data_IF_155052586694
#
_entry.id   IF_155052586694
#
_cell.length_a   1.000
_cell.length_b   1.000
_cell.length_c   1.000
_cell.angle_alpha   90.00
_cell.angle_beta   90.00
_cell.angle_gamma   90.00
#
_symmetry.space_group_name_H-M   'P 1'
#
loop_
_entity.id
_entity.type
_entity.pdbx_description
1 polymer ?
#
# COMPACT_ATOMS: atom_id res chain seq x y z
N UNK A 1 19.01 25.61 5.17
CA UNK A 1 17.58 25.43 6.37
C UNK A 1 17.82 24.98 7.60
N UNK A 2 17.87 25.79 8.40
CA UNK A 2 17.96 25.37 9.88
C UNK A 2 17.01 26.11 10.58
N UNK A 3 15.56 26.47 10.69
CA UNK A 3 15.04 27.04 11.39
C UNK A 3 13.53 26.37 11.69
N UNK A 4 13.11 25.43 10.84
CA UNK A 4 11.84 24.74 11.12
C UNK A 4 12.15 22.77 10.52
N UNK A 5 11.75 22.13 11.13
CA UNK A 5 11.83 20.75 11.21
C UNK A 5 11.90 20.31 9.96
N UNK A 6 11.89 18.20 9.68
CA UNK A 6 12.12 17.46 8.66
C UNK A 6 10.58 17.29 8.31
N UNK A 7 9.60 17.67 8.85
CA UNK A 7 8.71 17.71 8.21
C UNK A 7 7.96 17.81 6.82
N UNK A 8 7.26 17.27 5.99
CA UNK A 8 7.09 17.82 4.52
C UNK A 8 6.01 19.42 4.62
N UNK A 9 5.75 20.04 5.90
CA UNK A 9 5.23 21.16 5.66
C UNK A 9 5.51 21.90 6.87
N UNK A 10 6.52 21.51 7.51
CA UNK A 10 6.78 22.71 8.42
C UNK A 10 8.15 24.06 7.58
N UNK A 11 8.67 24.07 6.48
CA UNK A 11 9.59 24.95 6.10
C UNK A 11 8.84 26.17 5.76
N UNK A 12 9.56 27.11 5.44
CA UNK A 12 8.96 28.62 5.14
C UNK A 12 8.05 28.39 3.71
N UNK A 13 8.98 27.88 2.88
CA UNK A 13 8.35 27.69 1.52
C UNK A 13 7.10 26.22 1.34
N UNK A 14 7.57 25.88 2.58
CA UNK A 14 6.21 24.89 2.35
C UNK A 14 5.08 25.69 2.53
N UNK A 15 5.02 26.17 3.64
CA UNK A 15 3.96 27.07 4.13
C UNK A 15 3.55 28.31 3.39
N UNK A 16 4.13 29.17 2.57
CA UNK A 16 4.12 29.64 1.45
C UNK A 16 3.09 29.23 0.53
N UNK A 17 3.88 27.93 -0.01
CA UNK A 17 2.87 27.54 -0.34
C UNK A 17 1.76 26.46 -0.41
N UNK A 18 1.32 25.80 1.09
CA UNK A 18 0.02 25.80 1.40
C UNK A 18 -0.92 26.64 1.51
N UNK A 19 -0.42 28.60 1.73
CA UNK A 19 -1.10 29.47 1.48
C UNK A 19 -1.77 30.02 0.33
N UNK A 20 -0.68 29.90 -0.85
CA UNK A 20 -1.27 29.99 -1.97
C UNK A 20 -1.78 28.81 -2.91
N UNK A 21 -1.60 27.50 -2.55
CA UNK A 21 -2.45 26.53 -3.21
C UNK A 21 -4.27 26.51 -2.49
N UNK A 22 -4.26 27.13 -0.95
CA UNK A 22 -5.78 27.74 0.13
C UNK A 22 -6.26 28.33 -1.12
N UNK A 23 -5.54 29.48 -1.79
CA UNK A 23 -6.60 30.28 -2.49
C UNK A 23 -7.31 29.83 -3.75
N UNK A 24 -6.90 28.62 -3.97
CA UNK A 24 -7.31 27.96 -5.43
C UNK A 24 -8.82 26.85 -4.77
N UNK A 25 -9.66 27.11 -5.44
CA UNK A 25 -11.12 26.58 -5.36
C UNK A 25 -10.76 24.93 -5.20
N UNK A 26 -11.24 23.79 -4.39
CA UNK A 26 -11.14 22.41 -4.07
C UNK A 26 -10.98 22.29 -5.10
N UNK A 27 -11.68 21.91 -6.40
CA UNK A 27 -11.71 21.55 -7.84
C UNK A 27 -10.51 21.48 -8.52
N UNK A 28 -9.64 22.99 -7.92
CA UNK A 28 -8.79 23.91 -8.66
C UNK A 28 -7.30 23.37 -8.41
N UNK A 29 -7.25 22.88 -6.84
CA UNK A 29 -5.79 22.39 -6.21
C UNK A 29 -5.21 21.13 -6.89
N UNK A 30 -5.56 20.08 -7.39
CA UNK A 30 -5.45 19.03 -7.58
C UNK A 30 -4.58 19.33 -9.33
N UNK A 31 -5.42 20.86 -10.21
CA UNK A 31 -4.44 20.83 -11.22
C UNK A 31 -3.60 22.00 -10.92
N UNK A 32 -3.07 22.77 -10.05
CA UNK A 32 -2.41 23.37 -9.58
C UNK A 32 -1.52 22.01 -8.84
N UNK A 33 -1.22 21.32 -8.21
CA UNK A 33 -0.19 20.26 -8.19
C UNK A 33 0.46 19.54 -9.15
N UNK A 34 -0.38 19.59 -10.38
CA UNK A 34 -0.38 18.58 -11.41
C UNK A 34 0.39 19.52 -12.24
N UNK A 35 0.68 21.02 -12.45
CA UNK A 35 1.31 22.16 -12.89
C UNK A 35 2.27 22.29 -12.49
N UNK A 36 2.73 22.17 -11.08
CA UNK A 36 3.84 22.56 -10.21
C UNK A 36 4.90 20.66 -10.48
N UNK A 37 4.35 19.49 -10.27
CA UNK A 37 5.17 18.58 -11.38
C UNK A 37 5.25 18.47 -12.11
N UNK A 38 4.59 18.75 -13.43
CA UNK A 38 4.92 19.28 -14.94
C UNK A 38 5.82 20.28 -14.80
N UNK A 39 6.05 21.28 -14.15
CA UNK A 39 7.36 22.63 -14.18
C UNK A 39 8.39 21.99 -13.66
N UNK A 40 8.98 20.75 -12.98
CA UNK A 40 9.71 20.34 -11.88
C UNK A 40 10.36 18.66 -13.37
N UNK A 41 9.14 18.82 -13.80
CA UNK A 41 10.03 17.78 -15.09
C UNK A 41 10.44 18.32 -16.82
N UNK A 42 9.95 19.18 -16.49
CA UNK A 42 9.78 19.67 -18.07
C UNK A 42 11.03 21.00 -18.10
N UNK A 43 11.23 21.65 -17.01
CA UNK A 43 11.92 23.06 -16.75
C UNK A 43 12.07 22.92 -15.47
N UNK A 44 13.35 21.61 -15.41
CA UNK A 44 14.39 21.28 -13.91
C UNK A 44 15.18 22.54 -13.58
N UNK A 45 15.88 23.40 -14.45
CA UNK A 45 16.80 24.36 -14.26
C UNK A 45 16.22 25.56 -13.57
N UNK A 46 14.93 25.76 -12.99
CA UNK A 46 14.08 27.14 -13.05
C UNK A 46 14.13 26.21 -11.29
N UNK A 47 14.54 25.30 -10.60
CA UNK A 47 14.84 25.07 -9.03
C UNK A 47 15.57 26.16 -8.34
N UNK A 48 14.96 26.49 -7.82
CA UNK A 48 15.66 27.64 -6.99
C UNK A 48 15.17 29.36 -7.05
N UNK A 49 14.34 29.25 -7.96
CA UNK A 49 13.99 30.39 -8.72
C UNK A 49 12.57 30.82 -8.99
N UNK A 50 11.74 29.37 -10.06
CA UNK A 50 10.44 29.59 -10.05
C UNK A 50 9.80 28.61 -8.85
N UNK A 51 10.31 27.67 -8.08
CA UNK A 51 10.05 26.36 -7.50
C UNK A 51 10.70 26.14 -5.85
N UNK A 52 10.95 25.71 -5.73
CA UNK A 52 11.72 25.37 -4.63
C UNK A 52 11.26 23.79 -3.91
N UNK A 53 12.87 23.12 -3.57
CA UNK A 53 12.78 21.67 -2.97
C UNK A 53 11.63 21.47 -2.13
N UNK A 54 11.16 22.52 -1.35
CA UNK A 54 10.22 22.11 -0.04
C UNK A 54 8.94 22.48 -0.58
N UNK A 55 8.47 23.29 -1.48
CA UNK A 55 7.21 23.00 -2.19
C UNK A 55 7.10 22.05 -2.64
N UNK A 56 7.94 21.03 -3.79
CA UNK A 56 7.40 20.02 -4.22
C UNK A 56 7.74 18.72 -3.37
N UNK A 57 8.16 18.94 -2.19
CA UNK A 57 8.05 17.81 -1.02
C UNK A 57 6.34 18.25 -0.23
N UNK A 58 6.35 19.05 -0.29
CA UNK A 58 5.09 19.80 0.59
C UNK A 58 3.96 19.26 -0.14
N UNK A 59 4.07 19.54 -1.85
CA UNK A 59 2.76 19.31 -2.64
C UNK A 59 2.42 17.26 -2.93
N UNK A 60 3.86 17.14 -2.64
CA UNK A 60 3.93 15.63 -2.86
C UNK A 60 3.39 14.45 -1.58
N UNK A 61 3.50 15.22 -0.86
CA UNK A 61 3.02 14.83 0.29
C UNK A 61 0.96 15.03 0.87
N UNK A 62 0.60 16.20 0.23
CA UNK A 62 -0.54 16.67 -0.22
C UNK A 62 -1.01 15.31 -0.92
N UNK A 63 -0.22 15.11 -2.22
CA UNK A 63 -0.98 13.97 -3.19
C UNK A 63 -1.06 12.79 -2.37
N UNK A 64 -0.20 12.24 -1.65
CA UNK A 64 0.44 11.28 -0.76
C UNK A 64 -0.45 10.94 0.17
N UNK A 65 -1.24 12.17 0.67
CA UNK A 65 -2.23 11.99 1.96
C UNK A 65 -3.77 11.68 1.42
N UNK A 66 -4.10 11.99 0.18
CA UNK A 66 -5.41 11.14 -0.61
C UNK A 66 -4.68 9.59 -0.79
N UNK A 67 -3.81 8.61 -0.43
CA UNK A 67 -3.31 7.25 -1.08
C UNK A 67 -3.38 6.83 0.15
N UNK A 68 -4.37 5.20 -0.25
CA UNK A 68 -4.27 4.65 1.12
C UNK A 68 -3.66 4.56 2.16
N UNK A 69 -2.63 4.38 2.08
CA UNK A 69 -1.02 4.32 2.48
C UNK A 69 -0.75 5.78 3.08
N UNK A 70 -1.21 7.17 2.84
CA UNK A 70 -0.85 8.50 3.12
C UNK A 70 -1.41 9.12 3.92
N UNK A 71 -2.08 8.29 5.36
CA UNK A 71 -3.09 8.14 6.49
C UNK A 71 -1.85 9.57 7.21
N UNK A 72 -1.02 9.26 7.94
CA UNK A 72 0.06 10.45 8.82
C UNK A 72 -0.03 11.72 7.97
N UNK A 73 0.42 12.07 6.16
CA UNK A 73 0.16 13.06 6.10
C UNK A 73 -1.20 13.71 5.83
N UNK A 74 -2.43 12.98 6.05
CA UNK A 74 -3.75 13.52 5.98
C UNK A 74 -3.79 14.07 7.19
N UNK A 75 -3.19 13.24 8.31
CA UNK A 75 -3.50 13.56 9.44
C UNK A 75 -2.80 15.26 9.93
N UNK A 76 -1.56 14.84 9.57
CA UNK A 76 -0.43 16.29 9.81
C UNK A 76 -1.52 17.02 8.65
N UNK A 77 -2.12 17.41 8.06
CA UNK A 77 -2.66 18.39 7.29
C UNK A 77 -4.12 18.87 7.99
N UNK A 78 -4.68 17.70 8.57
CA UNK A 78 -5.63 18.16 9.16
C UNK A 78 -4.86 18.74 11.05
N UNK A 79 -4.34 17.95 11.66
CA UNK A 79 -3.87 18.93 12.87
C UNK A 79 -3.41 20.03 12.63
N UNK A 80 -2.95 20.82 11.56
CA UNK A 80 -2.16 21.91 11.19
C UNK A 80 -2.92 22.91 11.11
N UNK A 81 -4.37 22.34 10.24
CA UNK A 81 -5.42 23.20 9.81
C UNK A 81 -6.28 23.22 11.04
N UNK A 82 -6.53 22.21 12.03
CA UNK A 82 -7.05 22.74 13.33
C UNK A 82 -6.79 23.50 14.18
N UNK A 83 -5.17 23.45 14.22
CA UNK A 83 -4.44 24.26 15.49
C UNK A 83 -4.29 26.07 14.95
N UNK A 84 -5.02 26.04 13.38
CA UNK A 84 -4.90 27.78 12.55
C UNK A 84 -3.07 27.90 12.13
N UNK A 85 -2.59 26.74 12.05
CA UNK A 85 -0.78 26.56 11.72
C UNK A 85 -0.92 27.05 10.19
N UNK A 86 -1.90 26.08 9.73
CA UNK A 86 -1.72 26.13 8.09
C UNK A 86 -3.20 26.01 7.74
N UNK A 87 -3.60 26.48 6.47
CA UNK A 87 -4.98 26.65 5.26
C UNK A 87 -5.11 25.18 5.35
N UNK A 88 -6.31 24.95 5.28
CA UNK A 88 -7.29 23.51 4.68
C UNK A 88 -6.66 23.43 3.02
N UNK A 89 -5.54 22.83 2.76
CA UNK A 89 -5.50 22.64 1.59
C UNK A 89 -5.93 21.37 1.08
N UNK A 90 -6.40 20.41 1.67
CA UNK A 90 -6.78 18.95 1.57
C UNK A 90 -7.50 19.02 0.28
N UNK A 91 -7.60 17.84 -0.88
CA UNK A 91 -7.86 17.55 -1.91
C UNK A 91 -9.23 17.15 -1.99
N UNK A 92 -10.23 17.29 -2.68
CA UNK A 92 -11.56 16.92 -2.64
C UNK A 92 -12.28 16.16 -2.88
N UNK A 93 -11.00 14.71 -3.98
CA UNK A 93 -11.09 13.76 -4.02
C UNK A 93 -9.93 12.99 -4.28
N UNK A 94 -9.92 11.43 -4.18
CA UNK A 94 -8.26 11.13 -4.35
C UNK A 94 -7.87 11.34 -5.74
N UNK A 95 -6.43 11.41 -5.98
CA UNK A 95 -5.59 11.77 -6.77
C UNK A 95 -4.61 10.49 -7.31
N UNK A 96 -5.14 9.64 -7.13
CA UNK A 96 -4.21 8.59 -8.00
C UNK A 96 -3.20 9.07 -9.04
N UNK A 97 -4.07 9.41 -9.83
CA UNK A 97 -3.02 9.78 -11.00
C UNK A 97 -2.35 10.90 -11.08
N UNK A 98 -1.89 11.24 -10.16
CA UNK A 98 -0.94 12.51 -9.91
C UNK A 98 0.53 11.84 -9.25
N UNK A 99 -0.25 10.33 -8.47
CA UNK A 99 0.82 9.84 -7.52
C UNK A 99 2.30 9.46 -8.18
N UNK A 100 2.46 9.13 -10.09
CA UNK A 100 3.66 8.80 -10.53
C UNK A 100 3.95 9.65 -10.87
N UNK A 101 3.46 11.30 -11.33
CA UNK A 101 3.98 12.20 -11.72
C UNK A 101 4.58 13.09 -10.44
N UNK A 102 4.20 13.11 -9.27
CA UNK A 102 4.39 13.48 -7.74
C UNK A 102 6.07 12.80 -7.47
N UNK A 103 5.43 11.29 -7.22
CA UNK A 103 7.21 10.81 -7.62
C UNK A 103 8.10 11.20 -8.09
N UNK A 104 8.08 11.07 -9.26
CA UNK A 104 8.88 11.68 -10.01
C UNK A 104 9.84 12.96 -9.81
N UNK A 105 8.53 13.93 -9.46
CA UNK A 105 9.36 15.16 -9.25
C UNK A 105 9.68 15.08 -8.17
N UNK A 106 9.90 14.66 -6.27
CA UNK A 106 9.75 14.47 -5.60
C UNK A 106 11.38 13.12 -5.15
N UNK A 107 11.49 12.47 -6.12
CA UNK A 107 12.94 12.21 -6.03
C UNK A 107 14.20 12.97 -7.01
N UNK A 108 13.53 13.94 -8.11
CA UNK A 108 14.50 14.76 -8.56
C UNK A 108 14.74 16.09 -7.13
N UNK A 109 14.12 16.36 -6.66
CA UNK A 109 14.29 17.25 -5.48
C UNK A 109 15.19 16.82 -4.46
N UNK A 110 14.72 15.72 -4.01
CA UNK A 110 15.32 14.83 -3.27
C UNK A 110 16.65 15.07 -2.72
N UNK A 111 17.70 15.02 -3.58
CA UNK A 111 18.91 15.63 -3.30
C UNK A 111 19.16 16.95 -2.82
N UNK A 112 18.62 17.87 -3.80
CA UNK A 112 18.68 19.20 -3.05
C UNK A 112 18.26 19.55 -1.85
N UNK A 113 16.99 18.58 -1.56
CA UNK A 113 16.30 18.97 -0.19
C UNK A 113 17.07 18.71 1.14
N UNK A 114 17.82 17.56 0.60
CA UNK A 114 18.81 16.64 1.86
C UNK A 114 19.75 17.18 2.00
N UNK A 115 20.49 18.59 0.52
CA UNK A 115 21.79 19.04 1.28
C UNK A 115 21.93 20.29 1.72
N UNK A 116 19.96 20.81 2.20
CA UNK A 116 19.46 21.90 2.82
C UNK A 116 19.80 21.46 4.13
N UNK A 117 20.08 20.81 4.69
CA UNK A 117 20.26 20.34 5.94
C UNK A 117 21.90 20.65 6.89
N UNK A 118 22.08 21.43 8.08
CA UNK A 118 23.37 21.40 8.21
C UNK A 118 23.48 20.26 9.48
N UNK A 119 22.71 20.05 10.05
CA UNK A 119 22.48 18.49 11.23
C UNK A 119 22.44 17.39 10.84
N UNK A 120 23.14 16.62 11.31
CA UNK A 120 23.51 15.56 10.32
C UNK A 120 21.88 14.37 10.86
N UNK A 121 21.77 15.01 11.95
CA UNK A 121 20.17 14.05 12.37
C UNK A 121 19.15 14.67 11.71
N UNK A 122 19.07 15.94 11.27
CA UNK A 122 17.62 16.91 10.80
C UNK A 122 18.19 15.78 9.09
N UNK A 123 19.40 15.23 8.59
CA UNK A 123 19.67 15.31 7.29
C UNK A 123 19.28 13.71 7.30
N UNK A 124 19.06 13.06 8.22
CA UNK A 124 18.52 11.84 8.16
C UNK A 124 17.09 11.86 8.24
N UNK A 125 16.42 12.34 9.01
CA UNK A 125 15.03 12.27 9.14
C UNK A 125 14.54 13.22 7.56
N UNK A 126 15.23 13.70 7.17
CA UNK A 126 14.63 14.32 5.70
C UNK A 126 14.71 13.33 4.71
N UNK A 127 15.82 11.91 4.98
CA UNK A 127 16.09 11.08 3.73
C UNK A 127 14.55 10.17 4.30
N UNK A 128 14.58 10.03 5.24
CA UNK A 128 13.30 9.23 6.03
C UNK A 128 12.24 9.62 5.22
N UNK A 129 11.80 11.21 5.56
CA UNK A 129 10.84 11.43 5.27
C UNK A 129 10.38 11.40 3.57
N UNK A 130 11.96 11.43 2.73
CA UNK A 130 11.63 11.47 1.12
C UNK A 130 11.36 9.60 0.62
N UNK A 131 11.86 8.84 2.10
CA UNK A 131 11.81 7.51 1.23
C UNK A 131 10.31 7.24 1.63
N UNK A 132 9.69 7.89 2.96
CA UNK A 132 8.20 7.21 3.41
C UNK A 132 7.43 7.97 2.36
N UNK A 133 7.21 8.88 1.45
CA UNK A 133 6.67 9.96 0.65
C UNK A 133 6.80 8.78 -0.92
N UNK A 134 7.82 8.88 -1.31
CA UNK A 134 8.28 8.04 -2.45
C UNK A 134 7.87 6.75 -2.39
N UNK A 135 7.85 6.33 -1.26
CA UNK A 135 6.94 4.66 -0.47
C UNK A 135 4.98 4.71 -1.07
N UNK A 136 5.20 6.06 -0.71
CA UNK A 136 3.36 5.89 -0.70
C UNK A 136 3.18 6.20 -1.96
N UNK A 137 3.40 7.13 -2.39
CA UNK A 137 3.11 7.53 -4.09
C UNK A 137 3.97 6.75 -5.25
N UNK A 138 4.57 5.93 -4.89
CA UNK A 138 4.98 4.38 -5.67
C UNK A 138 3.71 3.62 -5.58
N UNK A 139 2.95 3.40 -4.29
CA UNK A 139 1.78 2.37 -3.98
C UNK A 139 2.31 1.55 -2.87
N UNK A 140 3.63 2.11 -2.87
CA UNK A 140 4.06 1.22 -1.98
C UNK A 140 3.48 1.24 -0.20
N UNK A 141 3.11 0.45 0.69
CA UNK A 141 3.46 -1.47 0.32
C UNK A 141 2.90 -2.33 -0.54
N UNK A 142 3.43 -2.71 -1.36
CA UNK A 142 3.34 -3.52 -2.44
C UNK A 142 2.01 -3.87 -3.32
N UNK A 143 1.46 -4.03 -4.35
CA UNK A 143 0.63 -4.00 -5.34
C UNK A 143 -0.63 -4.66 -4.25
N UNK A 144 -1.55 -3.60 -4.13
CA UNK A 144 -2.92 -3.48 -3.19
C UNK A 144 -3.24 -4.79 -3.18
N UNK A 145 -3.21 -6.22 -3.80
CA UNK A 145 -3.13 -7.15 -3.77
C UNK A 145 -1.93 -8.25 -2.99
N UNK A 146 -0.83 -7.49 -3.08
CA UNK A 146 0.43 -7.98 -1.92
C UNK A 146 -0.17 -7.71 -0.70
N UNK A 147 -0.47 -6.39 -0.50
CA UNK A 147 -0.93 -6.22 1.12
C UNK A 147 -2.19 -7.09 1.34
N UNK A 148 -3.47 -7.50 0.32
CA UNK A 148 -4.30 -8.32 0.92
C UNK A 148 -3.62 -9.69 0.87
N UNK A 149 -2.84 -9.89 0.26
CA UNK A 149 -1.98 -11.10 0.60
C UNK A 149 -1.31 -11.22 1.83
N UNK A 150 -0.68 -10.35 2.19
CA UNK A 150 0.39 -10.35 3.65
C UNK A 150 -0.78 -10.11 4.44
N UNK A 151 -1.72 -9.93 4.74
CA UNK A 151 -2.98 -9.29 5.73
C UNK A 151 -3.54 -10.80 6.10
N UNK A 152 -4.15 -11.34 4.92
CA UNK A 152 -4.30 -12.88 4.83
C UNK A 152 -3.55 -13.96 5.69
N UNK A 153 -2.19 -13.67 5.29
CA UNK A 153 -1.28 -14.49 5.40
C UNK A 153 -0.76 -14.89 7.16
N UNK A 154 -0.76 -12.95 7.73
CA UNK A 154 -0.37 -12.97 9.13
C UNK A 154 -1.71 -13.49 9.82
N UNK A 155 -3.29 -13.07 8.94
CA UNK A 155 -4.27 -13.40 10.33
C UNK A 155 -4.73 -14.95 10.01
N UNK A 156 -4.20 -15.94 8.93
CA UNK A 156 -4.10 -17.22 9.13
C UNK A 156 -3.41 -17.61 9.67
N UNK A 157 -2.13 -17.09 10.32
CA UNK A 157 -1.22 -17.60 11.14
C UNK A 157 -2.05 -17.55 12.50
N UNK A 158 -2.83 -16.13 12.96
CA UNK A 158 -3.07 -16.00 13.87
C UNK A 158 -4.70 -16.93 14.35
N UNK A 159 -5.22 -17.14 12.92
CA UNK A 159 -6.41 -18.14 13.49
C UNK A 159 -8.14 -17.36 13.64
N UNK A 160 -7.79 -16.16 13.92
CA UNK A 160 -8.58 -14.93 14.37
C UNK A 160 -9.28 -14.23 12.97
N UNK A 161 -10.07 -13.79 12.39
CA UNK A 161 -10.16 -12.63 11.78
C UNK A 161 -11.40 -11.47 12.54
N UNK A 162 -10.62 -10.25 12.00
CA UNK A 162 -11.87 -8.99 12.53
C UNK A 162 -13.02 -9.69 11.79
N UNK A 163 -14.21 -8.98 12.74
CA UNK A 163 -14.87 -8.86 12.30
C UNK A 163 -15.29 -7.85 11.36
N UNK A 164 -15.79 -8.15 10.22
CA UNK A 164 -16.38 -7.11 8.55
C UNK A 164 -14.91 -7.63 7.87
N UNK A 165 -14.33 -8.42 7.42
CA UNK A 165 -13.75 -8.46 6.94
C UNK A 165 -14.23 -8.60 5.86
N UNK A 166 -13.55 -8.32 4.02
CA UNK A 166 -14.58 -9.17 3.34
C UNK A 166 -14.17 -10.55 2.76
N UNK A 167 -15.05 -11.08 2.80
CA UNK A 167 -15.52 -12.54 2.14
C UNK A 167 -14.12 -13.32 1.56
N UNK A 168 -13.53 -12.40 0.58
CA UNK A 168 -12.62 -12.98 -0.36
C UNK A 168 -10.96 -12.72 0.68
N UNK A 169 -11.14 -12.19 1.86
CA UNK A 169 -9.44 -12.03 2.42
C UNK A 169 -10.00 -13.36 3.62
N UNK A 170 -11.31 -13.70 3.68
CA UNK A 170 -11.04 -14.63 4.80
C UNK A 170 -11.06 -16.21 4.00
N UNK A 171 -11.31 -16.04 2.93
CA UNK A 171 -11.25 -17.27 2.03
C UNK A 171 -9.38 -17.51 1.86
N UNK A 172 -9.03 -16.74 1.32
CA UNK A 172 -7.35 -16.47 0.75
C UNK A 172 -6.78 -16.45 2.30
N UNK A 173 -7.10 -16.24 3.51
CA UNK A 173 -6.62 -16.85 5.08
C UNK A 173 -6.56 -18.06 5.67
N UNK A 174 -7.77 -18.30 5.39
CA UNK A 174 -8.01 -19.87 5.89
C UNK A 174 -7.43 -20.63 4.57
N UNK A 175 -7.20 -20.54 3.68
CA UNK A 175 -6.28 -21.61 2.38
C UNK A 175 -4.88 -21.26 2.96
N UNK A 176 -3.95 -20.12 2.83
CA UNK A 176 -2.85 -19.58 3.19
C UNK A 176 -2.45 -20.20 4.65
N UNK A 177 -3.32 -20.11 5.69
CA UNK A 177 -2.76 -21.14 6.65
C UNK A 177 -2.50 -22.60 7.00
N UNK A 178 -3.54 -23.20 5.92
CA UNK A 178 -3.49 -24.73 5.54
C UNK A 178 -1.87 -25.10 4.56
N UNK A 179 -2.27 -24.15 3.43
CA UNK A 179 -1.62 -24.01 2.58
C UNK A 179 -0.01 -23.78 2.85
N UNK A 180 0.34 -22.96 4.11
CA UNK A 180 1.86 -22.86 4.67
C UNK A 180 2.34 -24.04 5.33
N UNK A 181 1.56 -24.43 6.15
CA UNK A 181 1.70 -25.91 7.16
C UNK A 181 2.08 -27.00 5.58
N UNK A 182 1.59 -27.04 4.68
CA UNK A 182 1.55 -27.78 4.01
C UNK A 182 3.01 -27.99 3.08
N UNK A 183 3.64 -26.39 2.79
CA UNK A 183 4.80 -26.39 2.16
C UNK A 183 5.76 -26.24 3.29
N UNK A 184 5.65 -26.46 4.73
CA UNK A 184 6.54 -26.58 5.89
C UNK A 184 6.67 -27.76 6.06
N UNK A 185 5.67 -28.90 6.09
CA UNK A 185 5.90 -30.24 6.27
C UNK A 185 5.24 -31.07 5.23
N UNK A 186 4.77 -30.84 4.10
CA UNK A 186 3.85 -31.76 3.42
C UNK A 186 2.35 -31.59 4.27
N UNK A 187 1.08 -32.47 3.25
CA UNK A 187 -0.16 -32.63 3.28
C UNK A 187 -0.48 -33.12 4.68
N UNK A 188 0.38 -34.13 4.81
CA UNK A 188 -0.10 -35.14 6.39
C UNK A 188 0.34 -34.34 7.82
N UNK A 189 1.53 -33.23 7.46
CA UNK A 189 1.70 -32.68 8.30
C UNK A 189 0.77 -31.53 8.63
N UNK A 190 0.05 -30.79 7.02
CA UNK A 190 -1.11 -29.59 7.67
C UNK A 190 -2.31 -30.13 8.43
N UNK A 191 -2.60 -31.44 7.44
CA UNK A 191 -3.66 -31.81 8.21
C UNK A 191 -3.82 -32.35 10.18
N UNK A 192 -2.33 -32.77 10.42
CA UNK A 192 -2.19 -32.81 11.61
C UNK A 192 -2.05 -31.62 12.64
N UNK A 193 -1.46 -30.45 11.91
CA UNK A 193 -1.51 -29.04 13.02
C UNK A 193 -2.21 -28.33 13.02
N UNK A 194 -3.70 -28.85 11.88
CA UNK A 194 -4.83 -28.13 11.71
C UNK A 194 -6.24 -28.46 12.11
N UNK A 195 -7.14 -27.90 13.12
CA UNK A 195 -8.27 -28.59 13.33
C UNK A 195 -9.41 -29.04 12.38
N UNK A 196 -9.97 -29.86 12.48
CA UNK A 196 -10.65 -29.96 10.72
C UNK A 196 -11.64 -29.18 10.10
N UNK A 197 -12.06 -27.85 11.05
CA UNK A 197 -12.68 -27.12 10.70
C UNK A 197 -12.10 -26.05 9.73
N UNK A 198 -10.70 -26.08 10.12
CA UNK A 198 -9.88 -25.28 9.00
C UNK A 198 -9.19 -26.18 8.18
N UNK A 199 -9.06 -27.32 8.05
CA UNK A 199 -8.89 -27.82 7.05
C UNK A 199 -10.58 -27.80 5.95
N UNK A 200 -11.30 -27.60 6.55
CA UNK A 200 -12.73 -27.40 5.73
C UNK A 200 -12.97 -26.14 5.19
N UNK A 201 -12.59 -25.03 6.05
CA UNK A 201 -12.55 -23.86 5.49
C UNK A 201 -11.87 -23.68 4.08
N UNK A 202 -10.33 -24.70 4.52
CA UNK A 202 -8.95 -23.65 3.24
C UNK A 202 -9.97 -24.75 2.16
N UNK A 203 -10.58 -26.02 2.10
CA UNK A 203 -11.00 -26.72 1.28
C UNK A 203 -12.23 -25.61 0.50
N UNK A 204 -13.14 -25.33 1.18
CA UNK A 204 -13.72 -24.36 0.59
C UNK A 204 -13.28 -23.10 0.07
N UNK A 205 -12.16 -22.68 0.86
CA UNK A 205 -11.27 -21.82 -0.12
C UNK A 205 -10.82 -21.77 -1.54
N UNK A 206 -10.23 -22.95 -1.32
CA UNK A 206 -9.49 -23.69 -2.90
C UNK A 206 -10.86 -23.69 -4.11
N UNK A 207 -12.45 -24.01 -3.48
CA UNK A 207 -13.15 -24.17 -4.50
C UNK A 207 -13.76 -22.77 -5.16
N UNK A 208 -13.41 -21.48 -3.70
CA UNK A 208 -14.18 -20.36 -4.11
C UNK A 208 -13.11 -19.63 -5.11
N UNK A 209 -11.48 -20.15 -5.25
CA UNK A 209 -10.43 -19.64 -5.92
C UNK A 209 -10.50 -20.66 -7.26
N UNK A 210 -11.76 -21.05 -7.76
CA UNK A 210 -11.44 -22.07 -8.85
C UNK A 210 -10.83 -23.30 -8.87
N UNK A 211 -9.96 -23.72 -7.72
CA UNK A 211 -9.05 -24.69 -7.54
C UNK A 211 -9.84 -25.84 -6.98
N UNK A 212 -10.67 -26.48 -7.95
CA UNK A 212 -11.71 -27.29 -7.67
C UNK A 212 -10.89 -28.47 -6.92
N UNK A 213 -10.49 -28.97 -8.57
CA UNK A 213 -9.53 -30.51 -8.27
C UNK A 213 -8.34 -30.83 -6.69
N UNK A 214 -7.52 -29.55 -6.70
CA UNK A 214 -6.95 -29.74 -5.14
C UNK A 214 -8.07 -29.57 -4.47
N UNK A 215 -9.08 -29.06 -3.96
CA UNK A 215 -10.16 -29.08 -2.94
C UNK A 215 -10.35 -31.16 -3.04
N UNK A 216 -10.98 -31.21 -4.02
CA UNK A 216 -11.43 -32.49 -4.01
C UNK A 216 -10.45 -33.66 -3.28
N UNK A 217 -9.03 -33.38 -3.77
CA UNK A 217 -7.59 -33.82 -3.33
C UNK A 217 -7.58 -34.47 -2.02
N UNK A 218 -7.96 -32.50 -1.50
CA UNK A 218 -7.35 -32.39 0.34
C UNK A 218 -8.87 -32.74 1.21
N UNK A 219 -9.93 -33.22 0.14
CA UNK A 219 -11.00 -33.56 1.06
C UNK A 219 -11.28 -35.41 1.02
N UNK A 220 -10.86 -36.03 0.37
CA UNK A 220 -10.46 -37.31 -0.30
C UNK A 220 -9.40 -37.44 1.19
N UNK A 221 -8.23 -36.79 1.10
CA UNK A 221 -7.41 -36.38 2.32
C UNK A 221 -7.56 -37.05 3.31
N UNK A 222 -8.64 -36.17 3.87
CA UNK A 222 -9.27 -35.67 5.28
C UNK A 222 -9.89 -36.64 5.25
N UNK A 223 -10.59 -37.31 4.79
CA UNK A 223 -11.72 -38.47 5.09
C UNK A 223 -10.84 -39.78 5.03
N UNK A 224 -9.86 -39.84 5.34
CA UNK A 224 -8.71 -40.79 5.20
C UNK A 224 -8.28 -42.00 4.34
N UNK A 225 -8.92 -41.28 3.03
CA UNK A 225 -8.19 -42.06 1.73
C UNK A 225 -6.71 -41.62 1.52
N UNK A 226 -5.89 -42.69 1.65
CA UNK A 226 -4.56 -42.44 2.19
C UNK A 226 -4.26 -41.17 0.65
N UNK A 227 -3.64 -40.19 1.39
CA UNK A 227 -3.16 -39.43 0.17
C UNK A 227 -1.58 -39.75 0.40
N UNK A 228 -1.42 -40.50 -1.43
CA UNK A 228 -0.22 -40.96 -1.53
C UNK A 228 0.34 -39.32 -1.81
N UNK A 229 1.89 -39.26 -1.77
CA UNK A 229 3.07 -38.23 -1.50
C UNK A 229 2.63 -36.53 -2.71
N UNK A 230 1.62 -36.79 -3.45
CA UNK A 230 1.13 -36.24 -4.19
C UNK A 230 0.13 -34.86 -4.13
N UNK A 231 -0.03 -34.26 -3.04
CA UNK A 231 -0.37 -33.23 -3.26
C UNK A 231 0.12 -32.13 -3.78
N UNK A 232 1.82 -31.96 -4.03
CA UNK A 232 2.05 -30.96 -5.36
C UNK A 232 1.49 -31.34 -6.48
N UNK A 233 1.10 -32.16 -6.77
CA UNK A 233 1.15 -32.52 -8.15
C UNK A 233 -0.06 -31.88 -8.79
N UNK A 234 -1.03 -31.66 -8.55
CA UNK A 234 -1.97 -30.63 -8.58
C UNK A 234 -1.59 -28.84 -8.93
N UNK A 235 -0.39 -28.73 -7.64
CA UNK A 235 -0.33 -26.93 -7.15
C UNK A 235 1.30 -26.70 -8.46
N UNK A 236 2.06 -28.15 -8.44
CA UNK A 236 3.01 -27.83 -9.11
C UNK A 236 2.96 -27.71 -10.43
N UNK A 237 2.11 -27.36 -11.49
CA UNK A 237 2.23 -26.86 -12.86
C UNK A 237 2.10 -25.23 -12.96
N UNK A 238 2.52 -24.82 -12.02
CA UNK A 238 3.24 -23.21 -11.97
C UNK A 238 4.13 -23.06 -11.32
N UNK A 239 4.55 -21.85 -11.34
CA UNK A 239 5.29 -20.92 -10.14
C UNK A 239 4.05 -19.78 -9.43
N UNK A 240 3.84 -20.34 -8.35
CA UNK A 240 2.56 -19.92 -7.34
C UNK A 240 0.99 -20.21 -7.90
N UNK A 241 0.53 -21.22 -7.94
CA UNK A 241 -0.84 -21.48 -8.55
C UNK A 241 -1.81 -20.82 -7.19
N UNK A 242 -1.69 -20.42 -6.19
CA UNK A 242 -2.35 -19.96 -5.44
C UNK A 242 -2.34 -18.15 -5.66
N UNK A 243 -1.17 -17.66 -5.84
CA UNK A 243 -1.41 -15.99 -5.91
C UNK A 243 -1.92 -15.71 -7.18
N UNK A 244 -1.60 -17.13 -8.29
CA UNK A 244 -2.13 -16.36 -9.83
C UNK A 244 -3.89 -16.96 -9.80
N UNK A 245 -4.56 -17.47 -8.88
CA UNK A 245 -5.90 -17.96 -8.76
C UNK A 245 -6.51 -16.94 -8.13
N UNK A 246 -5.58 -16.16 -6.79
CA UNK A 246 -6.69 -15.03 -6.04
C UNK A 246 -5.95 -13.92 -6.78
N UNK A 247 -5.36 -13.57 -8.03
CA UNK A 247 -4.73 -12.63 -8.30
C UNK A 247 -5.85 -12.48 -9.69
N UNK A 248 -6.57 -13.39 -10.19
CA UNK A 248 -7.47 -13.35 -10.87
C UNK A 248 -8.98 -13.36 -10.52
N UNK A 249 -9.04 -13.82 -9.70
CA UNK A 249 -10.43 -14.11 -8.55
C UNK A 249 -10.61 -12.44 -8.26
N UNK A 250 -9.56 -11.49 -8.05
CA UNK A 250 -9.46 -10.42 -6.85
C UNK A 250 -9.71 -9.54 -8.60
N UNK A 251 -9.06 -9.54 -9.71
CA UNK A 251 -9.62 -9.03 -10.99
C UNK A 251 -11.24 -8.64 -11.30
N UNK A 252 -11.45 -10.45 -10.64
CA UNK A 252 -13.10 -10.75 -11.28
C UNK A 252 -14.27 -9.96 -10.46
N UNK A 253 -13.35 -9.76 -9.22
CA UNK A 253 -14.61 -9.74 -7.86
C UNK A 253 -13.54 -8.66 -7.01
N UNK A 254 -14.14 -7.34 -7.52
CA UNK A 254 -12.67 -6.72 -6.76
C UNK A 254 -13.14 -6.46 -5.49
N UNK A 255 -14.91 -6.80 -5.12
CA UNK A 255 -15.70 -6.07 -4.08
C UNK A 255 -15.48 -7.00 -2.89
N UNK A 256 -15.41 -8.51 -3.48
CA UNK A 256 -14.77 -9.62 -2.73
C UNK A 256 -13.71 -9.35 -1.48
N UNK A 257 -12.85 -8.13 -2.04
CA UNK A 257 -11.40 -8.09 -1.66
C UNK A 257 -11.62 -6.71 -1.06
N UNK A 258 -12.62 -5.67 -0.61
CA UNK A 258 -12.88 -4.73 -0.42
C UNK A 258 -12.35 -3.48 -0.80
N UNK A 259 -12.28 -4.12 -2.12
CA UNK A 259 -11.80 -2.80 -3.63
C UNK A 259 -13.18 -2.13 -4.62
N UNK A 260 -13.22 -1.13 -4.44
CA UNK A 260 -13.86 -0.32 -5.57
C UNK A 260 -14.06 -0.39 -7.12
#
# INVERSE_FOLDING_TARGET
MGTFGTDPFSSDGAMDFLEELAEQPPDGRAAELERLFLLVRNQPDLLGREFFPDEVVAAAAIVAATLPFGRQFSERLESLAENDLAPDVRLGAPAPRLASIAREALLFVAGPWQQGWVDDTDAAEARDTIAELSRVLAGGGLDELDHIWNEATDSGADGEMPEGTPPGIEHLASLLRVYNSAMSGGLGFALEVNEPFHVRRAINALRYFGLTETASFVEEALNGESPGDAFFAPVDHGIDPIGRAFRTKAAEFPTDFGRA
#
